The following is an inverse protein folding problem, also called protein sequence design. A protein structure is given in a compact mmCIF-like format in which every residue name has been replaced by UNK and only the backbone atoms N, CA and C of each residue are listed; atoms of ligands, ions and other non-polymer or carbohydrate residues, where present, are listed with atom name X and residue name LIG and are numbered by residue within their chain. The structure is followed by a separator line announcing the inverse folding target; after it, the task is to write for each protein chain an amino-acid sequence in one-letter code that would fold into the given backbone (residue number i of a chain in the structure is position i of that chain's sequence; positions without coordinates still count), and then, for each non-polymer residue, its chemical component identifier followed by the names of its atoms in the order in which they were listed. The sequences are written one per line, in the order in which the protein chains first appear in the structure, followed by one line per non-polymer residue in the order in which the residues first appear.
data_IF_929398872722
#
_entry.id   IF_929398872722
#
_cell.length_a   1.000
_cell.length_b   1.000
_cell.length_c   1.000
_cell.angle_alpha   90.00
_cell.angle_beta   90.00
_cell.angle_gamma   90.00
#
_symmetry.space_group_name_H-M   'P 1'
#
loop_
_entity.id
_entity.type
_entity.pdbx_description
1 polymer ?
#
# COMPACT_ATOMS: atom_id res chain seq x y z
N UNK A 1 -10.25 11.64 0.03
CA UNK A 1 -8.60 11.07 0.00
C UNK A 1 -7.78 9.86 -1.75
N UNK A 2 -7.53 10.17 -2.30
CA UNK A 2 -6.90 9.16 -3.55
C UNK A 2 -5.69 8.74 -2.52
N UNK A 3 -5.76 7.06 -3.04
CA UNK A 3 -4.81 6.57 -2.35
C UNK A 3 -3.99 5.57 -3.07
N UNK A 4 -2.52 5.38 -3.20
CA UNK A 4 -1.77 4.33 -3.59
C UNK A 4 -1.21 2.78 -2.70
N UNK A 5 -1.35 1.84 -3.68
CA UNK A 5 -0.50 1.04 -2.75
C UNK A 5 0.63 0.16 -3.41
N UNK A 6 2.14 -0.38 -2.55
CA UNK A 6 2.93 -0.50 -3.69
C UNK A 6 3.01 -1.91 -2.58
N UNK A 7 2.78 -2.78 -2.74
CA UNK A 7 3.69 -4.06 -2.36
C UNK A 7 4.82 -4.43 -2.86
N UNK A 8 5.58 -5.08 -1.47
CA UNK A 8 6.84 -5.82 -2.17
C UNK A 8 6.58 -7.26 -2.74
N UNK A 9 6.92 -7.09 -3.73
CA UNK A 9 7.73 -9.27 -4.29
C UNK A 9 8.95 -9.01 -3.79
N UNK A 10 8.96 -10.13 -3.04
CA UNK A 10 10.65 -10.77 -2.85
C UNK A 10 10.71 -12.39 -3.67
N UNK A 11 11.72 -11.94 -3.96
CA UNK A 11 12.04 -13.25 -4.99
C UNK A 11 13.29 -13.80 -4.49
N UNK A 12 13.57 -15.11 -4.73
CA UNK A 12 15.10 -16.49 -4.36
C UNK A 12 14.51 -17.64 -4.44
N UNK A 13 14.73 -17.96 -3.95
CA UNK A 13 14.46 -19.90 -4.52
C UNK A 13 12.94 -19.50 -4.18
N UNK A 14 11.74 -19.35 -3.64
CA UNK A 14 10.81 -18.97 -3.82
C UNK A 14 10.24 -17.37 -3.68
N UNK A 15 9.10 -17.42 -4.74
CA UNK A 15 8.57 -16.07 -5.16
C UNK A 15 7.28 -15.69 -4.14
N UNK A 16 7.49 -15.08 -3.51
CA UNK A 16 6.22 -14.34 -1.98
C UNK A 16 5.85 -12.54 -2.19
N UNK A 17 4.41 -12.65 -1.93
CA UNK A 17 3.97 -11.38 -1.87
C UNK A 17 3.96 -11.10 -0.64
N UNK A 18 4.61 -9.87 0.57
CA UNK A 18 4.38 -9.49 1.57
C UNK A 18 3.36 -9.05 2.34
N UNK A 19 2.91 -9.73 3.25
CA UNK A 19 1.48 -9.23 4.11
C UNK A 19 1.35 -8.05 4.17
N UNK A 20 1.57 -7.09 3.29
CA UNK A 20 1.86 -5.79 3.80
C UNK A 20 1.66 -4.15 2.53
N UNK A 21 2.26 -3.32 2.73
CA UNK A 21 3.01 -3.13 1.54
C UNK A 21 2.72 -1.11 1.84
N UNK A 22 3.74 -0.53 1.16
CA UNK A 22 3.86 0.87 1.44
C UNK A 22 2.17 1.83 0.84
N UNK A 23 1.68 1.83 1.28
CA UNK A 23 0.43 3.02 1.26
C UNK A 23 0.72 4.05 1.51
N UNK A 24 0.34 5.00 0.04
CA UNK A 24 0.49 6.23 0.33
C UNK A 24 -0.76 7.30 -0.32
N UNK A 25 -1.21 8.52 0.40
CA UNK A 25 -2.36 8.87 0.28
C UNK A 25 -2.06 10.54 0.00
N UNK A 26 -2.70 10.77 -0.65
CA UNK A 26 -2.85 12.51 -1.32
C UNK A 26 -3.85 13.15 -0.31
N UNK A 27 -2.97 14.17 0.67
CA UNK A 27 -3.35 14.88 1.55
C UNK A 27 -4.67 15.92 1.59
N UNK A 28 -4.31 16.55 0.12
CA UNK A 28 -4.90 17.84 -0.19
C UNK A 28 -6.24 17.28 -0.74
N UNK A 29 -7.30 17.96 -0.85
CA UNK A 29 -8.61 17.50 -1.26
C UNK A 29 -8.75 17.63 -2.91
N UNK A 30 -9.20 16.92 -3.42
CA UNK A 30 -9.43 16.54 -4.92
C UNK A 30 -7.97 16.18 -5.31
N UNK A 31 -7.01 16.70 -5.10
CA UNK A 31 -5.41 15.76 -5.18
C UNK A 31 -4.88 14.44 -5.74
N UNK A 32 -4.84 14.13 -6.74
CA UNK A 32 -4.17 12.46 -7.14
C UNK A 32 -2.93 12.21 -6.91
N UNK A 33 -1.95 13.35 -6.49
CA UNK A 33 -1.14 13.23 -5.99
C UNK A 33 -0.46 12.87 -4.52
N UNK A 34 0.33 11.70 -4.88
CA UNK A 34 0.57 11.09 -3.49
C UNK A 34 2.04 11.27 -3.35
N UNK A 35 3.05 11.61 -4.11
CA UNK A 35 4.07 12.14 -3.71
C UNK A 35 4.45 13.15 -2.45
N UNK A 36 5.00 12.58 -1.78
CA UNK A 36 5.55 13.48 -0.20
C UNK A 36 6.39 15.32 -0.30
N UNK A 37 6.65 15.07 -1.47
CA UNK A 37 7.06 16.62 -1.79
C UNK A 37 6.25 17.55 -2.43
N UNK A 38 4.59 17.16 -2.42
CA UNK A 38 3.60 17.34 -3.08
C UNK A 38 2.34 17.39 -2.21
N UNK A 39 2.62 16.74 -0.84
CA UNK A 39 1.35 16.77 -0.19
C UNK A 39 0.90 15.38 -0.14
N UNK A 40 1.73 14.49 -0.45
CA UNK A 40 1.43 13.00 -0.27
C UNK A 40 2.05 13.06 1.64
N UNK A 41 1.13 11.72 2.24
CA UNK A 41 1.59 11.09 3.18
C UNK A 41 1.46 9.75 2.95
N UNK A 42 1.90 8.78 4.01
CA UNK A 42 1.74 7.47 4.06
C UNK A 42 1.18 6.97 5.48
N UNK A 43 0.27 5.69 4.88
CA UNK A 43 -0.96 5.10 5.86
C UNK A 43 -0.61 3.60 6.36
N UNK A 44 -0.41 3.04 7.47
CA UNK A 44 -0.14 1.51 7.72
C UNK A 44 -1.41 1.01 6.59
N UNK A 45 -1.29 -0.35 6.15
CA UNK A 45 -1.51 -1.73 5.53
C UNK A 45 -1.97 -3.04 6.29
N UNK A 46 -3.00 -2.91 6.54
CA UNK A 46 -3.24 -4.24 7.28
C UNK A 46 -4.01 -5.67 6.36
N UNK A 47 -3.10 -6.17 6.30
CA UNK A 47 -4.02 -7.76 5.21
C UNK A 47 -4.51 -8.35 6.07
N UNK A 48 -5.67 -8.30 6.44
CA UNK A 48 -6.47 -8.97 7.20
C UNK A 48 -6.97 -10.88 6.24
N UNK A 49 -6.24 -12.00 7.00
CA UNK A 49 -6.83 -13.17 6.57
C UNK A 49 -8.43 -13.25 7.06
N UNK A 50 -9.44 -13.47 6.39
CA UNK A 50 -10.74 -13.77 6.42
C UNK A 50 -10.67 -15.14 6.43
N UNK A 51 -10.02 -15.69 6.64
CA UNK A 51 -10.41 -17.22 7.13
C UNK A 51 -11.33 -18.17 6.44
N UNK A 52 -11.39 -18.00 5.59
CA UNK A 52 -12.51 -18.79 4.30
C UNK A 52 -11.29 -20.21 3.91
N UNK A 53 -11.82 -20.91 4.71
CA UNK A 53 -11.32 -22.31 4.69
C UNK A 53 -11.76 -22.57 3.45
N UNK A 54 -10.79 -23.63 2.59
CA UNK A 54 -10.42 -23.89 1.18
C UNK A 54 -11.37 -25.44 1.75
#
# INVERSE_FOLDING_TARGET
RHVDLRPFILQGSRTYVTAGGLTRVALVKGSLVVNSSQGGGSKDTWVIDTGRKK
#
